data_IF_211079267332
#
_entry.id   IF_211079267332
#
_cell.length_a   1.000
_cell.length_b   1.000
_cell.length_c   1.000
_cell.angle_alpha   90.00
_cell.angle_beta   90.00
_cell.angle_gamma   90.00
#
_symmetry.space_group_name_H-M   'P 1'
#
loop_
_entity.id
_entity.type
_entity.pdbx_description
1 polymer ?
#
# COMPACT_ATOMS: atom_id res chain seq x y z
N UNK A 1 51.81 -39.01 -33.57
CA UNK A 1 50.87 -38.61 -33.72
C UNK A 1 50.07 -38.21 -32.66
N UNK A 2 50.06 -37.01 -31.78
CA UNK A 2 49.83 -36.74 -30.03
C UNK A 2 48.69 -35.66 -30.43
N UNK A 3 47.40 -35.56 -30.54
CA UNK A 3 46.37 -34.81 -30.47
C UNK A 3 46.27 -34.31 -29.17
N UNK A 4 45.98 -32.70 -28.87
CA UNK A 4 46.48 -32.62 -27.58
C UNK A 4 44.53 -32.45 -27.48
N UNK A 5 44.30 -32.58 -26.13
CA UNK A 5 43.20 -32.32 -25.14
C UNK A 5 42.61 -31.02 -24.60
N UNK A 6 42.13 -30.20 -25.64
CA UNK A 6 41.03 -29.06 -25.30
C UNK A 6 40.93 -28.68 -23.62
N UNK A 7 41.18 -28.50 -22.58
CA UNK A 7 40.86 -28.61 -21.44
C UNK A 7 39.43 -27.22 -21.43
N UNK A 8 38.38 -27.29 -21.66
CA UNK A 8 37.18 -26.19 -21.85
C UNK A 8 37.01 -26.05 -20.65
N UNK A 9 37.82 -24.70 -19.68
CA UNK A 9 37.09 -23.96 -18.66
C UNK A 9 35.87 -23.98 -18.56
N UNK A 10 34.62 -24.14 -17.55
CA UNK A 10 33.99 -24.07 -16.87
C UNK A 10 33.74 -22.13 -16.35
N UNK A 11 33.16 -21.46 -17.03
CA UNK A 11 33.31 -20.02 -16.39
C UNK A 11 32.25 -20.50 -15.39
N UNK A 12 32.02 -20.56 -14.02
CA UNK A 12 30.99 -20.36 -13.05
C UNK A 12 30.48 -19.14 -12.95
N UNK A 13 29.19 -18.85 -13.80
CA UNK A 13 28.60 -17.63 -13.88
C UNK A 13 28.27 -17.56 -12.43
N UNK A 14 28.51 -16.78 -11.49
CA UNK A 14 28.63 -15.93 -10.36
C UNK A 14 27.18 -15.18 -10.36
N UNK A 15 26.22 -15.91 -10.31
CA UNK A 15 24.83 -15.23 -9.93
C UNK A 15 25.59 -13.81 -9.19
N UNK A 16 24.80 -12.62 -9.48
CA UNK A 16 24.65 -11.49 -8.56
C UNK A 16 24.08 -11.90 -7.09
N UNK A 17 24.43 -12.05 -6.23
CA UNK A 17 23.99 -11.81 -4.36
C UNK A 17 22.92 -10.76 -4.61
N UNK A 18 21.47 -11.18 -4.90
CA UNK A 18 20.81 -10.11 -4.57
C UNK A 18 20.76 -9.87 -3.14
N UNK A 19 21.72 -8.57 -2.70
CA UNK A 19 21.50 -7.90 -1.54
C UNK A 19 20.17 -7.60 -1.09
N UNK A 20 19.86 -8.61 0.14
CA UNK A 20 18.48 -8.53 0.94
C UNK A 20 18.81 -6.43 1.36
N UNK A 21 18.28 -5.84 0.39
CA UNK A 21 18.20 -4.42 1.57
C UNK A 21 17.46 -4.25 2.71
N UNK A 22 17.97 -4.51 3.52
CA UNK A 22 17.54 -4.62 4.55
C UNK A 22 16.81 -3.38 5.04
N UNK A 23 15.23 -3.48 4.97
CA UNK A 23 14.65 -3.12 5.17
C UNK A 23 14.37 -2.46 6.21
N UNK A 24 14.39 -0.83 6.76
CA UNK A 24 14.45 -0.55 7.95
C UNK A 24 12.92 0.12 8.29
N UNK A 25 12.21 -0.84 9.17
CA UNK A 25 10.89 -0.27 10.06
C UNK A 25 11.35 0.68 10.58
N UNK A 26 10.60 1.89 10.22
CA UNK A 26 10.88 3.05 10.90
C UNK A 26 9.56 3.08 12.10
N UNK A 27 8.41 2.44 12.41
CA UNK A 27 7.56 2.28 13.19
C UNK A 27 6.38 1.15 13.07
N UNK A 28 5.78 0.57 13.70
CA UNK A 28 4.43 -0.34 13.67
C UNK A 28 2.88 0.76 13.75
N UNK A 29 1.82 0.65 13.47
CA UNK A 29 0.91 0.63 13.32
C UNK A 29 -0.02 -0.19 14.09
N UNK A 30 -0.53 -0.03 15.49
CA UNK A 30 -1.45 -0.95 16.20
C UNK A 30 -2.74 -0.61 16.62
N UNK A 31 -3.41 0.23 15.70
CA UNK A 31 -4.70 1.06 16.09
C UNK A 31 -5.86 -0.11 15.44
N UNK A 32 -5.84 -0.82 14.47
CA UNK A 32 -6.34 -1.99 14.14
C UNK A 32 -6.53 -3.01 15.00
N UNK A 33 -5.76 -3.33 16.13
CA UNK A 33 -5.40 -4.56 16.97
C UNK A 33 -6.70 -4.45 18.08
N UNK A 34 -7.84 -4.85 17.60
CA UNK A 34 -8.97 -5.14 18.35
C UNK A 34 -9.17 -6.41 19.61
N UNK A 35 -9.20 -7.20 18.73
CA UNK A 35 -9.21 -8.65 19.21
C UNK A 35 -8.23 -9.58 18.66
N UNK A 36 -7.62 -10.67 19.07
CA UNK A 36 -6.84 -12.24 18.81
C UNK A 36 -6.99 -12.23 17.36
N UNK A 37 -8.04 -12.39 16.51
CA UNK A 37 -7.89 -12.98 14.84
C UNK A 37 -7.18 -11.95 14.25
N UNK A 38 -6.94 -10.51 14.42
CA UNK A 38 -6.06 -9.20 13.91
C UNK A 38 -5.10 -9.11 14.10
N UNK A 39 -4.65 -10.11 15.28
CA UNK A 39 -3.64 -9.26 16.22
C UNK A 39 -1.83 -10.26 15.20
N UNK A 40 -1.88 -10.95 14.23
CA UNK A 40 -1.16 -11.81 13.62
C UNK A 40 -0.81 -10.49 12.22
N UNK A 41 -1.70 -9.72 12.00
CA UNK A 41 -1.47 -8.40 10.95
C UNK A 41 -0.84 -7.40 11.83
N UNK A 42 0.19 -7.02 10.98
CA UNK A 42 1.79 -6.36 10.97
C UNK A 42 1.68 -5.09 10.26
N UNK A 43 1.14 -3.83 10.35
CA UNK A 43 1.38 -2.48 9.60
C UNK A 43 2.43 -2.11 10.09
N UNK A 44 3.17 -1.50 9.30
CA UNK A 44 4.50 -0.88 9.16
C UNK A 44 4.29 -0.05 8.58
N UNK A 45 5.22 1.13 9.32
CA UNK A 45 5.84 2.09 8.37
C UNK A 45 7.20 2.08 7.60
N UNK A 46 7.39 2.57 6.87
CA UNK A 46 8.71 1.66 5.76
C UNK A 46 9.30 2.53 5.03
N UNK A 47 9.59 4.14 5.28
CA UNK A 47 10.28 5.05 5.45
C UNK A 47 10.40 6.55 5.92
N UNK A 48 10.86 7.17 6.09
CA UNK A 48 11.22 8.34 6.26
C UNK A 48 10.01 9.29 6.03
N UNK A 49 9.67 10.65 6.91
CA UNK A 49 8.65 11.69 6.45
C UNK A 49 9.31 12.17 5.02
N UNK A 50 8.52 12.30 4.09
CA UNK A 50 8.89 13.10 2.87
C UNK A 50 8.26 14.48 2.59
N UNK A 51 7.12 14.09 0.94
CA UNK A 51 6.59 15.61 1.10
C UNK A 51 5.42 15.81 2.06
N UNK A 52 5.04 17.10 2.26
CA UNK A 52 3.89 17.25 3.38
C UNK A 52 4.06 16.64 4.86
N UNK A 53 5.74 16.36 5.56
CA UNK A 53 5.95 15.65 6.61
C UNK A 53 5.46 14.85 6.81
N UNK A 54 4.88 13.58 5.49
CA UNK A 54 4.25 12.42 6.07
C UNK A 54 5.10 10.81 5.56
N UNK A 55 4.64 9.57 5.80
CA UNK A 55 5.32 8.80 5.42
C UNK A 55 4.73 8.38 4.28
N UNK A 56 5.20 7.92 3.08
CA UNK A 56 4.79 7.18 1.99
C UNK A 56 4.49 5.86 2.07
N UNK A 57 5.06 5.29 2.61
CA UNK A 57 5.31 3.87 2.46
C UNK A 57 4.80 2.89 3.79
N UNK A 58 3.91 1.95 3.43
CA UNK A 58 3.64 0.96 4.40
C UNK A 58 3.37 -0.05 4.20
N UNK A 59 3.90 -1.42 4.48
CA UNK A 59 4.04 -2.33 4.51
C UNK A 59 2.65 -3.32 5.15
N UNK A 60 2.13 -4.25 5.17
CA UNK A 60 0.96 -4.71 5.34
C UNK A 60 1.47 -6.49 5.58
N UNK A 61 1.62 -7.74 6.72
CA UNK A 61 1.72 -8.58 6.19
C UNK A 61 1.15 -9.53 7.46
N UNK A 62 1.09 -10.98 7.61
CA UNK A 62 0.83 -11.55 8.93
C UNK A 62 -0.48 -11.90 8.31
N UNK A 63 -1.02 -12.29 7.17
CA UNK A 63 -1.99 -12.96 6.46
C UNK A 63 -1.13 -13.93 5.32
N UNK A 64 -2.21 -15.18 5.53
CA UNK A 64 -1.69 -16.25 4.64
C UNK A 64 -3.09 -16.04 3.48
N UNK A 65 -2.08 -15.84 2.34
CA UNK A 65 -3.04 -15.78 0.80
C UNK A 65 -3.90 -17.20 0.41
N UNK A 66 -2.63 -18.52 0.60
CA UNK A 66 -3.39 -19.76 0.30
C UNK A 66 -4.96 -20.21 0.77
N UNK A 67 -5.28 -19.76 1.76
CA UNK A 67 -6.52 -19.58 2.51
C UNK A 67 -7.65 -18.51 1.90
N UNK A 68 -7.03 -17.82 0.85
CA UNK A 68 -8.32 -16.76 0.01
C UNK A 68 -8.45 -16.99 -0.95
N UNK A 69 -10.38 -17.20 -0.99
CA UNK A 69 -10.58 -17.75 -2.16
C UNK A 69 -10.39 -16.77 -3.69
N UNK A 70 -10.12 -15.59 -3.52
CA UNK A 70 -9.92 -14.89 -4.26
C UNK A 70 -8.33 -14.81 -4.43
N UNK A 71 -7.32 -15.43 -4.21
CA UNK A 71 -5.77 -15.83 -4.43
C UNK A 71 -5.90 -16.56 -5.55
N UNK A 72 -4.82 -15.70 -6.69
CA UNK A 72 -4.12 -16.12 -7.54
C UNK A 72 -2.93 -16.06 -7.43
N UNK A 73 -2.26 -16.89 -8.37
CA UNK A 73 -0.51 -16.77 -8.30
C UNK A 73 0.06 -15.39 -8.20
N UNK A 74 -0.84 -14.09 -8.69
CA UNK A 74 0.13 -13.31 -8.77
C UNK A 74 0.09 -12.34 -7.45
N UNK A 75 -0.63 -12.85 -6.37
CA UNK A 75 -1.40 -12.13 -4.96
C UNK A 75 0.46 -13.01 -4.10
N UNK A 76 0.74 -11.32 -3.29
CA UNK A 76 2.07 -12.13 -2.40
C UNK A 76 1.34 -11.67 -1.05
N UNK A 77 1.69 -12.10 -0.27
CA UNK A 77 1.75 -12.53 1.05
C UNK A 77 2.03 -11.05 1.80
N UNK A 78 1.98 -10.14 1.47
CA UNK A 78 2.36 -8.52 1.62
C UNK A 78 1.96 -7.57 1.07
N UNK A 79 1.06 -6.71 1.32
CA UNK A 79 0.69 -5.63 0.73
C UNK A 79 1.37 -4.82 1.20
N UNK A 80 1.67 -4.05 -0.29
CA UNK A 80 2.50 -2.52 -0.20
C UNK A 80 1.79 -1.12 -0.58
N UNK A 81 1.34 -0.17 0.18
CA UNK A 81 0.77 0.82 -0.09
C UNK A 81 2.12 2.02 -0.33
N UNK A 82 1.75 2.67 -1.34
CA UNK A 82 2.60 3.90 -1.69
C UNK A 82 2.01 5.10 -1.94
N UNK A 83 1.85 5.80 -0.83
CA UNK A 83 0.97 7.39 -1.31
C UNK A 83 1.75 7.97 -2.37
N UNK A 84 0.83 9.35 -2.93
CA UNK A 84 1.47 10.17 -4.01
C UNK A 84 2.89 10.89 -2.79
N UNK A 85 3.69 10.90 -3.19
CA UNK A 85 4.43 11.62 -2.57
C UNK A 85 5.37 12.78 -4.10
N UNK A 86 5.05 14.04 -3.19
CA UNK A 86 5.58 15.19 -4.13
C UNK A 86 4.40 15.27 -5.28
N UNK A 87 4.60 16.93 -5.80
CA UNK A 87 3.70 17.34 -6.33
C UNK A 87 3.18 16.47 -7.72
N UNK A 88 1.86 16.48 -8.10
CA UNK A 88 2.10 16.11 -9.36
C UNK A 88 2.52 16.71 -11.00
N UNK A 89 2.85 17.72 -11.01
CA UNK A 89 2.92 18.00 -11.99
C UNK A 89 4.40 18.47 -12.40
N UNK A 90 5.15 18.45 -10.89
CA UNK A 90 6.64 17.92 -10.78
C UNK A 90 7.02 16.57 -10.59
N UNK A 91 6.21 15.32 -10.38
CA UNK A 91 6.58 14.00 -9.69
C UNK A 91 5.74 12.69 -10.81
N UNK A 92 4.80 13.36 -11.41
CA UNK A 92 3.71 12.42 -11.37
C UNK A 92 2.86 11.78 -10.71
N UNK A 93 1.95 11.40 -11.25
CA UNK A 93 0.95 10.19 -10.31
C UNK A 93 2.11 8.91 -10.39
N UNK A 94 2.84 9.10 -8.59
CA UNK A 94 3.40 8.24 -8.17
C UNK A 94 3.29 7.29 -7.09
N UNK A 95 1.83 7.18 -6.77
CA UNK A 95 1.60 6.81 -5.56
C UNK A 95 -0.26 6.84 -5.15
N UNK A 96 -0.80 6.13 -4.25
CA UNK A 96 -2.38 6.15 -4.06
C UNK A 96 -2.26 7.62 -3.22
N UNK A 97 -3.76 7.83 -3.36
CA UNK A 97 -4.60 8.91 -2.44
C UNK A 97 -5.17 8.35 -1.38
N UNK A 98 -5.47 8.71 -0.51
CA UNK A 98 -6.43 9.02 0.60
C UNK A 98 -7.49 8.31 0.25
N UNK A 99 -8.43 9.12 -0.64
CA UNK A 99 -9.80 9.05 -1.43
C UNK A 99 -9.54 7.53 -1.99
N UNK A 100 -8.64 7.28 -2.58
CA UNK A 100 -8.80 6.06 -3.22
C UNK A 100 -8.66 4.81 -2.33
N UNK A 101 -7.99 5.03 -1.43
CA UNK A 101 -7.76 3.88 0.28
C UNK A 101 -9.39 3.67 0.76
N UNK A 102 -10.14 4.95 0.94
CA UNK A 102 -11.25 5.15 1.38
C UNK A 102 -12.61 4.51 0.56
N UNK A 103 -12.21 4.62 -1.01
CA UNK A 103 -13.11 4.12 -2.15
C UNK A 103 -13.52 2.41 -1.62
N UNK A 104 -12.14 2.02 -1.81
CA UNK A 104 -12.19 0.79 -1.57
C UNK A 104 -12.97 0.22 -0.19
N UNK A 105 -12.52 0.74 0.79
CA UNK A 105 -12.97 0.83 1.95
C UNK A 105 -14.48 0.57 2.51
N UNK A 106 -14.60 2.02 1.49
CA UNK A 106 -16.42 2.02 1.18
C UNK A 106 -17.23 1.18 0.23
N UNK A 107 -16.86 0.49 -0.78
CA UNK A 107 -17.35 0.04 -1.58
C UNK A 107 -17.46 -1.86 -0.69
N UNK A 108 -16.43 -2.16 -0.13
CA UNK A 108 -16.92 -3.36 0.95
C UNK A 108 -18.15 -3.14 1.68
N UNK A 109 -18.01 -2.21 2.67
CA UNK A 109 -18.96 -1.81 3.30
C UNK A 109 -20.22 -1.66 2.41
N UNK A 110 -20.28 -1.00 1.23
CA UNK A 110 -21.56 -1.08 0.71
C UNK A 110 -21.87 -2.36 0.41
N UNK A 111 -21.09 -3.19 -0.04
CA UNK A 111 -21.27 -4.47 -0.14
C UNK A 111 -21.73 -5.57 0.79
N UNK A 112 -20.95 -5.08 1.87
CA UNK A 112 -21.60 -5.73 3.43
C UNK A 112 -23.02 -5.58 3.45
N UNK A 113 -23.81 -4.27 3.15
CA UNK A 113 -24.91 -3.69 3.53
C UNK A 113 -25.69 -3.92 2.50
N UNK A 114 -25.65 -4.48 1.59
CA UNK A 114 -26.58 -5.49 0.74
C UNK A 114 -26.86 -6.77 0.58
N UNK A 115 -25.59 -7.23 1.35
CA UNK A 115 -25.96 -8.37 2.11
C UNK A 115 -26.22 -9.23 3.46
N UNK A 116 -26.04 -10.47 4.19
CA UNK A 116 -25.96 -10.73 5.66
C UNK A 116 -25.88 -10.30 6.31
N UNK A 117 -24.25 -9.14 5.98
CA UNK A 117 -23.97 -9.16 7.39
C UNK A 117 -24.42 -7.42 7.17
N UNK A 118 -25.45 -6.86 6.80
CA UNK A 118 -25.85 -5.43 6.97
C UNK A 118 -26.07 -5.89 8.80
N UNK A 119 -25.66 -4.55 8.56
CA UNK A 119 -25.19 -3.98 10.28
C UNK A 119 -24.93 -2.53 10.92
N UNK A 120 -25.62 -2.00 12.02
CA UNK A 120 -25.74 -0.70 12.37
C UNK A 120 -24.52 0.02 12.23
N UNK A 121 -23.46 -1.15 12.85
CA UNK A 121 -21.79 -0.31 12.96
C UNK A 121 -21.33 -0.36 11.59
N UNK A 122 -21.79 -1.39 10.30
CA UNK A 122 -20.82 -0.97 9.50
C UNK A 122 -21.59 -0.09 8.48
N UNK A 123 -23.35 0.53 9.26
CA UNK A 123 -24.04 1.67 7.91
C UNK A 123 -23.29 2.29 8.60
N UNK A 124 -22.54 2.78 10.01
CA UNK A 124 -22.30 4.30 10.69
C UNK A 124 -20.39 4.22 10.06
N UNK A 125 -19.73 3.21 9.90
CA UNK A 125 -18.87 3.19 9.39
C UNK A 125 -18.60 3.93 8.14
N UNK A 126 -19.77 3.24 7.08
CA UNK A 126 -19.79 3.82 6.00
C UNK A 126 -20.42 5.22 5.48
N UNK A 127 -21.04 5.89 6.99
CA UNK A 127 -21.16 7.09 6.60
C UNK A 127 -20.18 8.05 6.86
N UNK A 128 -19.24 7.68 8.02
CA UNK A 128 -18.44 8.79 8.43
C UNK A 128 -17.06 8.04 7.49
N UNK A 129 -16.66 7.31 6.51
CA UNK A 129 -15.95 6.97 5.72
C UNK A 129 -16.58 7.83 4.59
N UNK A 130 -17.56 7.96 3.58
CA UNK A 130 -17.86 8.87 2.87
C UNK A 130 -17.84 10.31 3.42
N UNK A 131 -18.52 10.80 4.62
CA UNK A 131 -17.75 11.75 4.80
C UNK A 131 -16.83 12.26 5.00
N UNK A 132 -15.92 11.79 5.52
CA UNK A 132 -14.24 11.74 5.21
C UNK A 132 -13.83 12.04 4.01
N UNK A 133 -14.50 10.99 2.99
CA UNK A 133 -14.28 11.95 1.35
C UNK A 133 -14.83 12.47 0.81
N UNK A 134 -15.76 13.28 1.14
CA UNK A 134 -16.20 14.63 1.14
C UNK A 134 -15.51 15.52 1.27
N UNK A 135 -14.69 15.65 2.73
CA UNK A 135 -13.64 16.66 2.83
C UNK A 135 -12.48 16.61 2.73
N UNK A 136 -12.02 15.60 1.74
CA UNK A 136 -11.13 16.00 1.06
C UNK A 136 -11.07 15.94 -0.26
N UNK A 137 -12.33 15.55 -0.73
CA UNK A 137 -13.19 15.94 -2.45
C UNK A 137 -12.71 17.69 -2.26
N UNK A 138 -13.69 18.27 -1.27
CA UNK A 138 -14.00 19.79 -0.31
C UNK A 138 -12.90 20.35 -0.84
N UNK A 139 -11.14 19.70 0.31
CA UNK A 139 -10.00 20.47 -0.08
C UNK A 139 -9.66 20.45 -1.60
N UNK A 140 -9.72 19.21 -2.19
CA UNK A 140 -9.23 19.76 -3.40
C UNK A 140 -10.00 20.79 -4.32
N UNK A 141 -11.20 20.55 -4.33
CA UNK A 141 -11.70 21.49 -4.79
C UNK A 141 -11.32 22.99 -4.56
N UNK A 142 -11.42 22.96 -3.43
CA UNK A 142 -11.00 24.92 -2.54
C UNK A 142 -9.36 24.88 -3.71
N UNK A 143 -8.44 23.82 -3.34
CA UNK A 143 -7.29 24.16 -3.87
C UNK A 143 -7.48 24.12 -5.17
N UNK A 144 -7.99 23.95 -6.08
CA UNK A 144 -8.24 23.96 -7.94
C UNK A 144 -8.87 25.58 -7.79
N UNK A 145 -9.95 25.71 -6.94
CA UNK A 145 -10.16 27.50 -7.28
C UNK A 145 -9.03 28.25 -6.61
N UNK A 146 -7.81 28.14 -5.83
CA UNK A 146 -6.80 29.25 -5.63
C UNK A 146 -6.01 28.33 -6.51
N UNK A 147 -6.23 27.56 -7.76
CA UNK A 147 -5.02 27.37 -8.58
C UNK A 147 -3.49 26.89 -8.05
N UNK A 148 -3.55 26.53 -6.76
CA UNK A 148 -2.64 25.62 -5.88
C UNK A 148 -2.57 24.22 -5.88
N UNK A 149 -3.52 23.22 -6.81
CA UNK A 149 -3.85 22.14 -6.77
C UNK A 149 -2.84 21.73 -7.34
N UNK A 150 -2.46 20.13 -6.63
CA UNK A 150 -0.55 19.46 -7.33
C UNK A 150 0.49 20.35 -7.00
N UNK A 151 0.59 21.40 -6.12
CA UNK A 151 1.56 21.98 -5.56
C UNK A 151 1.78 22.36 -4.05
N UNK A 152 2.96 22.70 -3.96
CA UNK A 152 3.62 22.93 -2.27
C UNK A 152 2.77 24.15 -1.64
N UNK A 153 2.19 24.61 -2.28
CA UNK A 153 1.36 25.80 -1.61
C UNK A 153 0.54 25.41 -0.76
N UNK A 154 0.16 25.91 0.15
CA UNK A 154 -0.71 25.66 1.16
C UNK A 154 -2.03 26.98 0.98
#
# INVERSE_FOLDING_TARGET
NSSPCEARARRASSAPLSVARERHYMRTIDDHKVNPANDTLTVTVADEPGAGGANHRYEVRGFNTETNPSFDDATDAEAVILFQNGPIPEAGVNGVTHEVLLAIVADRLRSFQKGPYSCKANACALTHIEEAQHWLQQRTIERMRRGVEGTHRV
#
